data_IF_708892623182
#
_entry.id   IF_708892623182
#
_cell.length_a   1.000
_cell.length_b   1.000
_cell.length_c   1.000
_cell.angle_alpha   90.00
_cell.angle_beta   90.00
_cell.angle_gamma   90.00
#
_symmetry.space_group_name_H-M   'P 1'
#
loop_
_entity.id
_entity.type
_entity.pdbx_description
1 polymer ?
#
# COMPACT_ATOMS: atom_id res chain seq x y z
N UNK A 1 -4.10 5.67 -9.48
CA UNK A 1 -3.03 4.92 -9.44
C UNK A 1 -2.77 3.62 -8.89
N UNK A 2 -2.45 4.48 -7.34
CA UNK A 2 -2.24 2.87 -6.54
C UNK A 2 -3.75 2.07 -6.06
N UNK A 3 -4.83 3.11 -5.91
CA UNK A 3 -5.89 2.00 -5.44
C UNK A 3 -5.88 0.75 -7.07
N UNK A 4 -6.13 1.29 -7.79
CA UNK A 4 -6.67 0.83 -9.47
C UNK A 4 -5.48 -0.14 -9.72
N UNK A 5 -4.16 -0.19 -9.34
CA UNK A 5 -3.27 -1.23 -9.89
C UNK A 5 -2.74 -2.30 -8.54
N UNK A 6 -3.22 -1.84 -7.58
CA UNK A 6 -2.10 -2.44 -6.44
C UNK A 6 -3.31 -3.01 -4.90
N UNK A 7 -4.62 -2.40 -4.85
CA UNK A 7 -5.38 -2.91 -4.03
C UNK A 7 -6.01 -4.55 -4.19
N UNK A 8 -6.06 -5.06 -3.03
CA UNK A 8 -5.95 -6.32 -2.41
C UNK A 8 -7.53 -6.77 -2.99
N UNK A 9 -7.35 -7.91 -3.22
CA UNK A 9 -8.55 -9.02 -3.64
C UNK A 9 -9.58 -8.57 -2.30
N UNK A 10 -10.92 -8.70 -2.01
CA UNK A 10 -12.09 -8.00 -1.30
C UNK A 10 -11.37 -8.87 -0.01
N UNK A 11 -11.63 -10.24 -0.02
CA UNK A 11 -11.10 -11.09 1.20
C UNK A 11 -10.07 -10.38 1.88
N UNK A 12 -9.22 -9.65 1.12
CA UNK A 12 -7.98 -9.17 2.84
C UNK A 12 -8.10 -7.62 2.55
N UNK A 13 -9.24 -7.18 2.04
CA UNK A 13 -8.99 -5.66 2.41
C UNK A 13 -9.99 -5.33 3.88
N UNK A 14 -9.36 -4.19 4.54
CA UNK A 14 -9.34 -3.81 5.69
C UNK A 14 -10.31 -2.56 5.18
N UNK A 15 -11.22 -2.33 6.76
CA UNK A 15 -11.56 -0.51 6.78
C UNK A 15 -11.10 -0.02 8.36
N UNK A 16 -10.39 0.78 7.60
CA UNK A 16 -9.61 1.62 9.03
C UNK A 16 -10.79 2.20 9.90
N UNK A 17 -10.57 2.53 11.48
CA UNK A 17 -11.49 2.97 12.44
C UNK A 17 -11.63 4.25 11.99
N UNK A 18 -10.50 4.84 12.12
CA UNK A 18 -10.34 6.52 12.22
C UNK A 18 -9.66 6.02 10.87
N UNK A 19 -10.93 6.49 9.66
CA UNK A 19 -10.49 6.87 8.24
C UNK A 19 -9.89 8.22 7.94
N UNK A 20 -8.76 8.45 7.43
CA UNK A 20 -8.24 9.69 6.86
C UNK A 20 -9.09 9.88 5.35
N UNK A 21 -9.74 11.21 5.79
CA UNK A 21 -10.80 11.87 4.84
C UNK A 21 -10.17 12.65 3.58
N UNK A 22 -10.11 11.41 2.85
CA UNK A 22 -9.37 11.82 1.60
C UNK A 22 -10.22 12.68 0.81
N UNK A 23 -11.27 13.06 0.69
CA UNK A 23 -12.38 13.68 0.17
C UNK A 23 -11.95 15.03 0.20
N UNK A 24 -11.67 15.53 1.09
CA UNK A 24 -10.64 16.90 0.89
C UNK A 24 -9.16 17.24 0.76
N UNK A 25 -8.75 16.08 0.36
CA UNK A 25 -7.80 16.20 -0.60
C UNK A 25 -7.35 16.27 -1.97
N UNK A 26 -6.30 17.33 -2.75
CA UNK A 26 -6.39 17.23 -4.04
C UNK A 26 -5.80 15.99 -4.74
N UNK A 27 -6.53 15.51 -5.06
CA UNK A 27 -6.13 14.19 -6.08
C UNK A 27 -5.96 14.19 -7.16
N UNK A 28 -6.58 15.56 -7.86
CA UNK A 28 -5.39 15.89 -9.34
C UNK A 28 -4.43 16.37 -9.60
N UNK A 29 -3.32 16.45 -8.87
CA UNK A 29 -1.79 16.20 -8.58
C UNK A 29 -1.38 14.93 -8.90
N UNK A 30 -0.49 14.76 -9.97
CA UNK A 30 0.22 14.38 -11.11
C UNK A 30 1.29 14.00 -9.90
N UNK A 31 1.05 13.46 -8.54
CA UNK A 31 2.40 12.55 -8.29
C UNK A 31 2.79 10.99 -7.62
N UNK A 32 3.99 11.02 -7.20
CA UNK A 32 4.40 9.12 -7.95
C UNK A 32 4.22 8.76 -6.21
N UNK A 33 4.34 7.69 -5.99
CA UNK A 33 4.49 6.93 -4.73
C UNK A 33 6.26 7.40 -4.36
N UNK A 34 6.17 8.19 -3.39
CA UNK A 34 7.78 7.88 -2.50
C UNK A 34 8.58 6.71 -2.54
N UNK A 35 9.61 6.90 -2.46
CA UNK A 35 11.08 5.53 -3.18
C UNK A 35 10.13 4.45 -2.57
N UNK A 36 10.48 4.37 -1.00
CA UNK A 36 10.00 2.79 -0.48
C UNK A 36 8.41 2.47 -0.68
N UNK A 37 7.17 3.32 -0.45
CA UNK A 37 6.51 2.62 -0.92
C UNK A 37 6.43 1.89 -2.43
N UNK A 38 6.75 2.52 -3.99
CA UNK A 38 7.46 2.19 -4.88
C UNK A 38 7.81 0.79 -4.82
N UNK A 39 8.85 0.73 -3.68
CA UNK A 39 10.11 -0.41 -3.53
C UNK A 39 9.04 -1.51 -3.37
N UNK A 40 8.15 -1.44 -2.14
CA UNK A 40 7.07 -1.99 -1.59
C UNK A 40 5.69 -2.91 -2.83
N UNK A 41 5.57 -1.68 -3.77
CA UNK A 41 4.90 -2.01 -4.84
C UNK A 41 5.56 -3.08 -5.90
N UNK A 42 7.04 -2.99 -6.21
CA UNK A 42 7.41 -3.75 -6.97
C UNK A 42 7.47 -5.03 -6.75
N UNK A 43 7.73 -5.26 -5.27
CA UNK A 43 7.52 -6.45 -4.70
C UNK A 43 6.34 -7.44 -4.71
N UNK A 44 5.26 -6.82 -5.13
CA UNK A 44 4.06 -7.53 -5.18
C UNK A 44 3.03 -7.17 -4.46
N UNK A 45 3.60 -6.20 -3.19
CA UNK A 45 2.46 -5.92 -2.21
C UNK A 45 1.30 -4.91 -2.43
N UNK A 46 0.31 -5.30 -1.70
CA UNK A 46 -0.91 -4.88 -2.18
C UNK A 46 -1.56 -4.03 -1.44
N UNK A 47 -2.03 -2.79 -1.50
CA UNK A 47 -3.02 -2.08 -0.73
C UNK A 47 -4.02 -2.72 -0.27
N UNK A 48 -4.36 -2.77 0.83
CA UNK A 48 -5.91 -3.15 2.10
C UNK A 48 -6.57 -2.26 1.99
N UNK A 49 -6.72 -1.06 1.67
CA UNK A 49 -8.14 -0.04 1.81
C UNK A 49 -7.76 0.65 1.79
N UNK A 50 -8.64 2.06 2.42
CA UNK A 50 -7.99 3.15 2.74
C UNK A 50 -7.33 3.71 3.79
N UNK A 51 -6.36 4.56 3.82
CA UNK A 51 -5.40 4.91 5.24
C UNK A 51 -6.42 5.14 6.20
N UNK A 52 -5.51 4.46 7.37
CA UNK A 52 -6.42 5.73 8.85
C UNK A 52 -5.83 7.14 9.31
N UNK A 53 -6.21 7.74 10.18
CA UNK A 53 -5.33 8.81 10.47
C UNK A 53 -4.97 8.66 11.65
N UNK A 54 -3.89 8.94 11.97
CA UNK A 54 -3.34 8.90 13.45
C UNK A 54 -2.84 10.25 14.09
N UNK A 55 -3.98 10.81 14.66
CA UNK A 55 -3.69 12.01 15.56
C UNK A 55 -2.67 12.34 16.37
N UNK A 56 -2.21 10.94 17.14
CA UNK A 56 -0.88 11.10 18.03
C UNK A 56 0.32 11.45 17.19
N UNK A 57 0.54 11.14 15.90
CA UNK A 57 1.72 10.95 14.94
C UNK A 57 1.12 11.75 14.24
N UNK A 58 0.33 12.36 13.85
CA UNK A 58 -0.30 13.49 12.50
C UNK A 58 -0.27 12.97 11.33
N UNK A 59 -0.01 11.21 11.07
CA UNK A 59 0.11 10.09 9.86
C UNK A 59 -1.05 9.80 9.21
N UNK A 60 -0.44 9.34 7.61
CA UNK A 60 -1.25 9.14 7.22
C UNK A 60 -1.05 7.39 7.61
N UNK A 61 -1.54 6.07 8.22
CA UNK A 61 -1.42 4.63 8.00
C UNK A 61 -2.15 4.05 6.42
N UNK A 62 -1.51 3.84 5.91
CA UNK A 62 -1.30 3.16 4.45
C UNK A 62 -1.43 1.21 5.12
N UNK A 63 -2.43 0.46 5.07
CA UNK A 63 -2.23 -1.17 5.45
C UNK A 63 -2.16 -1.80 4.49
N UNK A 64 -1.06 -2.52 4.39
CA UNK A 64 -0.36 -3.38 3.15
C UNK A 64 0.12 -4.36 3.57
N UNK A 65 0.54 -5.64 2.26
CA UNK A 65 0.18 -6.96 2.33
C UNK A 65 0.96 -7.33 1.50
N UNK A 66 2.10 -7.71 1.70
CA UNK A 66 3.31 -8.59 0.97
C UNK A 66 3.13 -10.23 1.30
N UNK A 67 2.48 -11.09 0.38
CA UNK A 67 2.66 -12.12 0.19
C UNK A 67 4.10 -12.56 -0.44
N UNK A 68 5.00 -13.57 0.41
CA UNK A 68 6.17 -14.32 -0.24
C UNK A 68 5.78 -14.74 -1.37
N UNK A 69 5.29 -15.79 -1.46
CA UNK A 69 4.47 -16.76 -2.78
C UNK A 69 4.60 -15.89 -4.35
N UNK A 70 4.10 -14.12 -3.98
CA UNK A 70 3.61 -14.18 -4.93
C UNK A 70 5.10 -12.71 -5.33
N UNK A 71 5.91 -12.93 -4.84
CA UNK A 71 7.19 -12.49 -5.26
C UNK A 71 7.93 -12.33 -5.94
N UNK A 72 8.02 -11.23 -6.94
CA UNK A 72 8.81 -11.51 -8.63
C UNK A 72 10.00 -12.82 -8.22
N UNK A 73 10.01 -13.44 -9.80
CA UNK A 73 10.92 -14.15 -9.55
C UNK A 73 12.56 -13.45 -9.35
N UNK A 74 12.69 -12.09 -9.79
CA UNK A 74 14.05 -11.45 -9.57
C UNK A 74 14.33 -10.97 -8.33
N UNK A 75 13.74 -10.60 -7.21
CA UNK A 75 13.55 -10.82 -5.81
C UNK A 75 13.46 -11.98 -5.02
N UNK A 76 13.19 -13.42 -5.22
CA UNK A 76 13.02 -13.99 -4.56
C UNK A 76 14.64 -14.85 -4.32
N UNK A 77 15.50 -14.53 -5.19
CA UNK A 77 16.66 -14.95 -4.52
C UNK A 77 17.68 -14.04 -3.24
N UNK A 78 16.79 -13.02 -3.07
CA UNK A 78 17.61 -12.02 -2.34
C UNK A 78 16.50 -12.40 -0.78
N UNK A 79 15.40 -12.53 -0.85
CA UNK A 79 14.39 -12.42 0.22
C UNK A 79 14.29 -13.97 1.01
N UNK A 80 14.57 -15.30 0.01
CA UNK A 80 14.46 -16.63 0.74
C UNK A 80 15.33 -17.19 0.55
N UNK A 81 16.32 -16.94 0.23
CA UNK A 81 17.47 -18.23 0.51
C UNK A 81 17.37 -18.90 -1.23
N UNK A 82 18.41 -19.47 -1.70
CA UNK A 82 18.69 -20.24 -2.58
C UNK A 82 17.58 -21.44 -2.62
#
# INVERSE_FOLDING_TARGET
>A
QVRERHLAPIEHQVRPRLPLPLEHLDDSLAVEPPALIRGYLRLGTKVLGPPAWDPDFNSADLPMLMQLAELPARYRKHFLGA
#
